data_IF_302057728117
#
_entry.id   IF_302057728117
#
_cell.length_a   1.000
_cell.length_b   1.000
_cell.length_c   1.000
_cell.angle_alpha   90.00
_cell.angle_beta   90.00
_cell.angle_gamma   90.00
#
_symmetry.space_group_name_H-M   'P 1'
#
loop_
_entity.id
_entity.type
_entity.pdbx_description
1 polymer ?
#
# COMPACT_ATOMS: atom_id res chain seq x y z
N UNK A 1 8.24 -4.39 4.36
CA UNK A 1 6.84 -4.08 5.21
C UNK A 1 7.23 -2.34 5.65
N UNK A 2 8.32 -2.37 6.33
CA UNK A 2 8.22 -1.41 7.10
C UNK A 2 8.81 0.45 6.05
N UNK A 3 9.18 0.08 5.29
CA UNK A 3 9.13 1.48 4.24
C UNK A 3 8.25 1.50 3.73
N UNK A 4 7.22 0.43 2.90
CA UNK A 4 5.42 1.02 2.81
C UNK A 4 5.26 1.67 4.06
N UNK A 5 5.11 1.12 4.79
CA UNK A 5 4.24 1.41 6.26
C UNK A 5 4.31 2.96 6.38
N UNK A 6 6.05 3.20 6.61
CA UNK A 6 6.37 4.95 6.90
C UNK A 6 5.91 5.90 5.62
N UNK A 7 6.13 4.76 4.41
CA UNK A 7 5.40 5.65 3.30
C UNK A 7 4.06 6.34 3.23
N UNK A 8 3.09 5.18 2.93
CA UNK A 8 1.97 5.37 3.46
C UNK A 8 1.49 6.36 4.44
N UNK A 9 2.34 5.99 5.73
CA UNK A 9 1.64 6.88 6.63
C UNK A 9 2.09 8.09 6.67
N UNK A 10 3.10 8.78 5.81
CA UNK A 10 2.98 9.84 5.19
C UNK A 10 2.81 10.95 4.93
N UNK A 11 1.43 10.21 4.12
CA UNK A 11 0.26 10.78 3.51
C UNK A 11 -0.78 10.63 4.34
N UNK A 12 -1.01 9.72 5.51
CA UNK A 12 -2.22 8.99 6.24
C UNK A 12 -2.39 10.02 7.27
N UNK A 13 -1.10 10.49 8.03
CA UNK A 13 -1.38 11.06 9.38
C UNK A 13 -0.14 12.22 9.37
N UNK A 14 0.96 12.39 8.67
CA UNK A 14 2.05 13.46 8.67
C UNK A 14 2.71 13.08 9.42
N UNK A 15 3.48 14.12 9.84
CA UNK A 15 4.40 14.14 10.57
C UNK A 15 4.23 14.97 12.40
N UNK A 16 4.61 13.83 13.22
CA UNK A 16 5.59 13.13 13.36
C UNK A 16 5.21 11.55 13.45
N UNK A 17 3.66 11.61 13.35
CA UNK A 17 3.45 10.29 13.71
C UNK A 17 4.00 9.19 12.87
N UNK A 18 4.16 9.62 11.77
CA UNK A 18 4.10 8.63 10.18
C UNK A 18 5.79 8.19 10.48
N UNK A 19 6.19 8.87 11.66
CA UNK A 19 7.96 8.44 11.59
C UNK A 19 8.30 7.61 13.13
N UNK A 20 6.86 7.56 14.14
CA UNK A 20 6.68 7.17 15.54
C UNK A 20 7.27 5.54 15.33
N UNK A 21 8.14 4.84 15.98
CA UNK A 21 8.31 3.54 15.72
C UNK A 21 7.48 2.44 16.33
N UNK A 22 6.54 3.44 17.50
CA UNK A 22 5.11 2.67 17.81
C UNK A 22 4.15 2.40 17.33
N UNK A 23 3.70 3.67 16.44
CA UNK A 23 2.96 3.68 15.34
C UNK A 23 3.16 3.05 14.54
N UNK A 24 4.38 2.59 13.63
CA UNK A 24 4.60 1.84 12.81
C UNK A 24 4.94 0.33 12.84
N UNK A 25 5.60 0.09 13.98
CA UNK A 25 5.03 -1.52 14.54
C UNK A 25 3.93 -1.65 14.89
N UNK A 26 2.52 -0.83 15.45
CA UNK A 26 1.50 -1.00 15.64
C UNK A 26 0.85 -1.55 14.22
N UNK A 27 0.90 -0.64 13.43
CA UNK A 27 0.08 -0.67 12.49
C UNK A 27 1.16 -2.01 11.15
N UNK A 28 2.15 -2.50 11.22
CA UNK A 28 2.58 -3.21 10.76
C UNK A 28 2.48 -4.69 11.22
N UNK A 29 2.26 -4.85 12.80
CA UNK A 29 1.81 -5.85 12.98
C UNK A 29 0.67 -6.28 13.10
N UNK A 30 -0.64 -5.28 13.15
CA UNK A 30 -1.88 -5.31 12.82
C UNK A 30 -2.06 -5.87 11.19
N UNK A 31 -1.56 -5.72 10.69
CA UNK A 31 -1.41 -6.07 8.65
C UNK A 31 -1.41 -7.93 8.78
N UNK A 32 -0.34 -8.46 9.61
CA UNK A 32 0.15 -9.68 10.16
C UNK A 32 -1.40 -10.08 10.96
N UNK A 33 -1.69 -10.00 11.98
CA UNK A 33 -2.68 -10.01 13.06
C UNK A 33 -4.02 -10.12 12.36
N UNK A 34 -4.27 -9.23 11.55
CA UNK A 34 -5.69 -9.65 10.73
C UNK A 34 -5.77 -10.90 9.97
N UNK A 35 -5.24 -11.32 9.06
CA UNK A 35 -4.85 -12.34 8.48
C UNK A 35 -5.02 -14.22 9.38
N UNK A 36 -3.77 -13.39 10.56
CA UNK A 36 -3.35 -14.90 11.52
C UNK A 36 -4.97 -15.04 12.31
N UNK A 37 -5.45 -13.59 12.92
CA UNK A 37 -6.83 -13.53 13.36
C UNK A 37 -7.82 -14.20 12.94
N UNK A 38 -8.10 -14.11 11.57
CA UNK A 38 -8.84 -14.82 10.69
C UNK A 38 -9.12 -15.92 10.67
N UNK A 39 -7.57 -16.52 10.32
CA UNK A 39 -7.84 -18.11 10.30
C UNK A 39 -7.90 -18.83 11.77
N UNK A 40 -7.77 -18.51 12.98
CA UNK A 40 -8.51 -18.89 14.25
C UNK A 40 -9.73 -18.90 14.25
N UNK A 41 -10.15 -17.52 13.54
CA UNK A 41 -11.96 -17.47 13.99
C UNK A 41 -11.99 -18.93 13.29
N UNK A 42 -11.76 -18.58 11.71
CA UNK A 42 -12.36 -19.26 11.01
C UNK A 42 -12.21 -20.86 11.32
N UNK A 43 -11.37 -21.63 12.14
CA UNK A 43 -11.26 -22.99 12.74
C UNK A 43 -12.04 -23.13 13.77
N UNK A 44 -13.24 -22.15 14.18
CA UNK A 44 -14.23 -22.53 15.31
C UNK A 44 -15.39 -22.34 14.84
N UNK A 45 -16.62 -23.22 15.11
CA UNK A 45 -17.86 -23.64 14.69
C UNK A 45 -18.01 -21.48 15.28
N UNK A 46 -19.09 -21.53 13.98
CA UNK A 46 -20.08 -20.28 14.04
C UNK A 46 -20.66 -19.05 15.30
N UNK A 47 -21.07 -20.13 16.17
CA UNK A 47 -21.22 -19.45 17.27
C UNK A 47 -20.23 -19.29 18.37
N UNK A 48 -18.75 -19.66 18.11
CA UNK A 48 -18.06 -19.31 19.11
C UNK A 48 -17.09 -18.47 18.51
N UNK A 49 -17.03 -17.91 17.40
CA UNK A 49 -16.54 -17.08 16.64
C UNK A 49 -16.22 -15.68 17.47
N UNK A 50 -17.77 -14.90 18.46
CA UNK A 50 -17.89 -13.33 18.84
C UNK A 50 -16.67 -13.49 19.90
N UNK A 51 -16.63 -15.07 20.60
CA UNK A 51 -15.80 -15.18 21.64
C UNK A 51 -14.17 -15.41 21.87
N UNK A 52 -14.21 -15.72 20.72
CA UNK A 52 -12.61 -16.25 19.84
C UNK A 52 -12.20 -15.27 19.46
N UNK A 53 -12.94 -14.21 18.88
CA UNK A 53 -12.62 -12.65 18.46
C UNK A 53 -12.34 -11.93 19.25
N UNK A 54 -13.21 -11.73 20.59
CA UNK A 54 -13.02 -10.68 21.36
C UNK A 54 -11.88 -11.10 22.21
N UNK A 55 -11.46 -12.29 22.84
CA UNK A 55 -10.30 -12.81 23.63
C UNK A 55 -9.35 -13.37 23.27
N UNK A 56 -9.41 -14.21 21.77
CA UNK A 56 -8.52 -14.52 21.63
C UNK A 56 -7.61 -13.97 20.22
N UNK A 57 -8.24 -12.91 20.07
CA UNK A 57 -7.24 -12.23 18.83
C UNK A 57 -6.89 -10.62 18.87
N UNK A 58 -5.87 -10.20 18.75
CA UNK A 58 -5.05 -9.13 18.99
C UNK A 58 -5.76 -7.74 18.14
N UNK A 59 -6.81 -7.75 17.07
CA UNK A 59 -7.78 -6.93 16.95
C UNK A 59 -8.24 -6.08 18.09
N UNK A 60 -8.56 -6.04 18.60
CA UNK A 60 -9.39 -5.12 19.42
C UNK A 60 -8.22 -4.32 20.63
N UNK A 61 -6.82 -5.02 20.85
CA UNK A 61 -5.75 -4.03 22.08
C UNK A 61 -5.25 -3.65 20.50
N UNK A 62 -4.89 -3.77 19.18
CA UNK A 62 -4.52 -2.91 18.52
C UNK A 62 -5.82 -1.24 18.09
N UNK A 63 -6.56 -1.72 17.91
CA UNK A 63 -7.83 -1.08 17.72
C UNK A 63 -7.28 0.12 19.66
N UNK A 64 -7.45 -0.24 20.47
CA UNK A 64 -7.58 0.59 21.80
C UNK A 64 -5.93 1.25 21.77
N UNK A 65 -5.35 0.69 20.92
CA UNK A 65 -3.65 1.41 20.95
C UNK A 65 -3.46 2.29 19.69
N UNK A 66 -4.75 2.02 18.83
CA UNK A 66 -4.27 3.22 17.54
C UNK A 66 -5.21 4.03 18.24
N UNK A 67 -5.97 3.92 18.57
CA UNK A 67 -7.11 5.19 19.15
C UNK A 67 -5.94 5.78 20.48
N UNK A 68 -5.36 5.39 20.98
CA UNK A 68 -4.33 6.39 21.85
C UNK A 68 -3.36 6.93 21.33
N UNK A 69 -2.76 6.67 20.30
CA UNK A 69 -1.94 7.04 19.55
C UNK A 69 -2.14 8.69 18.59
N UNK A 70 -3.50 8.17 17.78
CA UNK A 70 -3.72 8.66 17.27
C UNK A 70 -5.12 10.16 17.59
N UNK A 71 -5.16 9.81 19.26
CA UNK A 71 -6.20 10.56 19.61
C UNK A 71 -5.86 12.55 19.92
N UNK A 72 -4.60 12.64 20.22
CA UNK A 72 -3.76 13.78 19.81
C UNK A 72 -3.96 14.43 18.27
N UNK A 73 -3.86 14.20 17.52
CA UNK A 73 -3.84 14.73 16.44
C UNK A 73 -5.38 14.66 15.96
N UNK A 74 -6.59 13.54 16.21
CA UNK A 74 -7.55 13.74 16.02
C UNK A 74 -8.70 14.55 16.28
N UNK A 75 -8.18 14.48 17.90
CA UNK A 75 -9.00 16.31 18.54
C UNK A 75 -8.58 16.90 18.51
N UNK A 76 -7.18 17.29 18.47
CA UNK A 76 -6.82 18.43 17.77
C UNK A 76 -7.51 19.06 16.34
N UNK A 77 -7.65 18.07 15.35
CA UNK A 77 -8.59 18.37 14.18
C UNK A 77 -10.09 18.65 14.43
N UNK A 78 -10.34 17.96 15.32
CA UNK A 78 -12.16 18.02 15.59
C UNK A 78 -12.23 19.32 16.11
N UNK A 79 -11.44 19.77 17.18
CA UNK A 79 -11.37 21.22 18.00
C UNK A 79 -11.34 22.75 17.08
N UNK A 80 -10.27 22.20 15.89
CA UNK A 80 -9.76 23.06 14.89
C UNK A 80 -10.94 23.47 14.04
N UNK A 81 -11.75 22.44 13.72
CA UNK A 81 -13.18 22.46 12.92
C UNK A 81 -14.06 23.01 13.74
N UNK A 82 -14.21 23.08 14.88
CA UNK A 82 -15.21 23.40 15.54
C UNK A 82 -15.27 24.93 15.71
N UNK A 83 -14.02 25.18 16.17
CA UNK A 83 -13.50 26.51 16.12
C UNK A 83 -13.41 27.72 14.90
N UNK A 84 -13.05 27.18 14.06
CA UNK A 84 -12.56 27.58 12.51
C UNK A 84 -13.23 27.13 11.28
N UNK A 85 -14.47 26.55 11.24
CA UNK A 85 -14.43 25.66 10.52
C UNK A 85 -14.22 24.70 9.63
N UNK A 86 -14.83 24.27 8.51
CA UNK A 86 -14.21 23.13 7.89
C UNK A 86 -13.11 23.39 7.16
N UNK A 87 -12.93 24.47 6.77
CA UNK A 87 -11.16 25.35 6.15
C UNK A 87 -10.45 25.82 6.72
N UNK A 88 -9.85 25.40 8.46
CA UNK A 88 -9.60 26.26 9.02
C UNK A 88 -8.12 26.62 8.44
N UNK A 89 -7.75 27.34 8.82
CA UNK A 89 -6.07 28.17 8.56
C UNK A 89 -4.88 26.89 8.86
N UNK A 90 -4.21 26.44 8.09
CA UNK A 90 -2.99 25.23 7.84
C UNK A 90 -3.58 23.94 8.46
N UNK A 91 -4.56 23.82 8.17
CA UNK A 91 -5.30 22.12 7.76
C UNK A 91 -4.68 21.49 7.11
N UNK A 92 -3.69 20.31 7.72
CA UNK A 92 -3.27 19.28 6.56
C UNK A 92 -3.94 18.71 5.87
N UNK A 93 -2.73 18.61 4.65
CA UNK A 93 -3.18 17.91 3.53
C UNK A 93 -3.27 16.97 3.43
N UNK A 94 -3.83 15.80 4.08
CA UNK A 94 -3.19 14.15 4.33
C UNK A 94 -5.13 13.80 4.58
N UNK A 95 -4.45 12.25 3.96
CA UNK A 95 -6.34 10.97 4.65
C UNK A 95 -6.82 11.44 5.48
N UNK A 96 -5.79 12.06 6.74
CA UNK A 96 -7.15 12.42 7.88
C UNK A 96 -7.85 13.43 7.88
N UNK A 97 -7.60 14.47 7.32
CA UNK A 97 -8.16 15.44 7.13
C UNK A 97 -9.41 15.06 5.72
N UNK A 98 -8.93 14.31 4.93
CA UNK A 98 -10.12 14.20 3.94
C UNK A 98 -11.28 13.44 4.64
N UNK A 99 -10.48 12.40 5.77
CA UNK A 99 -11.51 11.59 6.03
C UNK A 99 -12.91 12.15 6.78
N UNK A 100 -12.10 13.59 7.53
CA UNK A 100 -12.81 14.15 8.76
C UNK A 100 -13.59 15.04 7.70
N UNK A 101 -13.44 15.52 6.31
CA UNK A 101 -14.10 16.51 5.75
C UNK A 101 -15.54 15.54 5.32
N UNK A 102 -15.34 14.26 4.41
CA UNK A 102 -15.52 13.08 4.68
C UNK A 102 -17.02 12.37 5.37
N UNK A 103 -16.45 12.84 6.84
CA UNK A 103 -16.93 11.49 7.52
C UNK A 103 -18.40 12.67 8.49
N UNK A 104 -19.72 11.57 8.33
CA UNK A 104 -20.91 12.08 8.59
C UNK A 104 -20.79 12.68 10.06
N UNK A 105 -21.56 14.18 10.53
CA UNK A 105 -21.42 14.44 11.89
C UNK A 105 -20.78 13.76 13.33
N UNK A 106 -22.43 12.57 13.02
CA UNK A 106 -22.50 11.39 14.08
C UNK A 106 -21.18 10.85 14.45
N UNK A 107 -20.37 11.09 13.13
CA UNK A 107 -19.55 9.67 13.15
C UNK A 107 -17.85 10.21 13.38
N UNK A 108 -18.23 12.33 13.27
CA UNK A 108 -16.69 12.25 14.06
C UNK A 108 -16.07 13.06 14.91
N UNK A 109 -15.65 11.34 15.62
CA UNK A 109 -15.63 11.28 17.08
C UNK A 109 -14.00 10.65 16.62
N UNK A 110 -13.01 10.10 18.13
CA UNK A 110 -12.10 10.30 17.79
C UNK A 110 -11.64 8.27 17.58
N UNK A 111 -13.03 7.62 17.83
CA UNK A 111 -12.80 6.38 17.99
C UNK A 111 -13.24 6.47 16.30
N UNK A 112 -14.33 6.46 15.75
CA UNK A 112 -14.18 6.19 14.53
C UNK A 112 -13.60 6.48 13.24
N UNK A 113 -12.86 7.50 13.60
CA UNK A 113 -11.90 7.91 12.59
C UNK A 113 -10.48 7.40 12.55
N UNK A 114 -9.92 6.69 14.28
CA UNK A 114 -9.09 6.20 14.47
C UNK A 114 -9.16 4.41 13.66
N UNK A 115 -10.37 3.91 13.23
CA UNK A 115 -11.05 2.87 13.30
C UNK A 115 -10.94 2.88 11.86
N UNK A 116 -11.20 4.24 10.77
CA UNK A 116 -11.37 3.86 9.59
C UNK A 116 -9.59 3.63 9.14
N UNK A 117 -8.34 5.32 9.97
CA UNK A 117 -7.25 5.31 9.50
C UNK A 117 -6.35 3.78 9.56
N UNK A 118 -6.85 2.88 10.43
CA UNK A 118 -6.53 1.69 10.91
C UNK A 118 -6.67 0.57 9.80
N UNK A 119 -8.05 0.71 9.15
CA UNK A 119 -8.36 -0.13 7.95
C UNK A 119 -7.73 0.44 6.55
N UNK A 120 -8.20 1.58 6.41
CA UNK A 120 -6.65 2.06 4.80
C UNK A 120 -5.50 1.73 5.28
N UNK A 121 -4.52 1.78 6.41
CA UNK A 121 -3.86 1.40 6.43
C UNK A 121 -3.24 0.07 6.44
N UNK A 122 -4.26 -0.83 6.75
CA UNK A 122 -4.27 -2.29 7.01
C UNK A 122 -4.14 -2.50 5.30
N UNK A 123 -5.66 -2.11 4.56
CA UNK A 123 -5.41 -2.50 3.11
C UNK A 123 -4.16 -1.68 2.42
N UNK A 124 -3.91 -0.50 2.66
CA UNK A 124 -2.52 0.02 2.03
C UNK A 124 -1.26 -0.85 2.11
N UNK A 125 -1.27 -0.89 3.58
CA UNK A 125 0.22 -1.35 4.24
C UNK A 125 0.25 -3.07 3.49
N UNK A 126 -0.54 -3.51 3.73
CA UNK A 126 -0.48 -5.03 3.30
C UNK A 126 -0.31 -5.61 1.67
N UNK A 127 -1.25 -4.62 1.19
CA UNK A 127 -0.92 -4.89 -0.27
C UNK A 127 -0.18 -4.25 -1.11
N UNK A 128 0.45 -3.23 -0.62
CA UNK A 128 1.68 -2.58 -1.76
C UNK A 128 2.89 -3.31 -0.76
N UNK A 129 2.75 -4.10 0.20
CA UNK A 129 4.00 -4.88 0.59
C UNK A 129 3.72 -5.79 -0.16
N UNK A 130 2.94 -6.40 -0.64
CA UNK A 130 2.90 -7.75 -1.10
C UNK A 130 3.30 -7.34 -3.22
N UNK A 131 2.83 -6.23 -3.33
CA UNK A 131 3.29 -5.58 -4.53
C UNK A 131 4.66 -5.39 -4.82
N UNK A 132 5.43 -5.30 -3.54
CA UNK A 132 6.89 -5.06 -3.55
C UNK A 132 8.03 -6.05 -3.86
N UNK A 133 7.67 -7.26 -3.96
CA UNK A 133 8.06 -8.78 -4.74
C UNK A 133 8.96 -8.34 -5.86
N UNK A 134 8.16 -6.99 -7.00
CA UNK A 134 8.85 -6.75 -7.83
C UNK A 134 10.49 -6.71 -7.50
N UNK A 135 10.72 -6.38 -6.43
CA UNK A 135 12.57 -5.94 -6.29
C UNK A 135 13.36 -7.57 -6.40
N UNK A 136 12.30 -8.78 -6.46
CA UNK A 136 13.00 -10.35 -6.51
C UNK A 136 13.19 -10.27 -8.30
N UNK A 137 12.18 -9.61 -8.99
CA UNK A 137 12.50 -9.58 -10.37
C UNK A 137 13.05 -8.66 -10.90
N UNK A 138 13.09 -7.51 -10.38
CA UNK A 138 14.30 -6.56 -10.58
C UNK A 138 15.98 -7.16 -10.47
N UNK A 139 15.83 -8.31 -9.45
CA UNK A 139 17.38 -8.39 -9.19
C UNK A 139 18.02 -9.56 -10.03
N UNK A 140 16.64 -10.21 -10.81
CA UNK A 140 16.86 -11.61 -12.07
C UNK A 140 17.55 -11.00 -12.63
N UNK A 141 16.25 -9.98 -13.49
CA UNK A 141 16.27 -9.20 -14.43
C UNK A 141 17.08 -8.09 -14.45
N UNK A 142 18.58 -8.22 -14.80
CA UNK A 142 19.19 -6.96 -14.77
C UNK A 142 19.30 -6.71 -16.39
N UNK A 143 19.21 -7.10 -17.23
CA UNK A 143 18.91 -6.30 -18.43
C UNK A 143 17.68 -4.88 -18.69
N UNK A 144 16.79 -5.13 -18.06
CA UNK A 144 15.52 -4.53 -17.91
C UNK A 144 15.88 -3.00 -17.10
N UNK A 145 16.95 -3.14 -16.45
CA UNK A 145 17.34 -1.48 -15.13
C UNK A 145 18.04 -0.88 -15.89
N UNK A 146 18.89 -0.77 -16.70
CA UNK A 146 19.57 0.43 -17.66
C UNK A 146 18.69 0.97 -18.57
N UNK A 147 17.47 0.47 -18.88
CA UNK A 147 16.33 1.00 -19.86
C UNK A 147 15.42 1.59 -18.89
N UNK A 148 15.25 1.31 -17.78
CA UNK A 148 14.03 1.64 -16.62
C UNK A 148 14.71 2.97 -16.19
N UNK A 149 16.22 2.73 -15.85
CA UNK A 149 16.93 4.38 -15.21
C UNK A 149 16.79 5.29 -16.24
N UNK A 150 17.22 4.96 -17.38
CA UNK A 150 17.36 5.91 -18.46
C UNK A 150 16.04 7.12 -18.83
N UNK A 151 14.68 6.11 -18.53
CA UNK A 151 13.72 6.72 -18.50
C UNK A 151 13.18 7.75 -17.23
N UNK A 152 13.83 6.66 -15.87
CA UNK A 152 13.40 7.42 -14.75
C UNK A 152 14.48 8.84 -14.42
N UNK A 153 15.43 8.37 -14.66
CA UNK A 153 16.90 9.59 -14.85
C UNK A 153 15.91 11.12 -15.65
N UNK A 154 15.68 10.50 -16.93
CA UNK A 154 15.61 11.70 -18.00
C UNK A 154 14.05 12.40 -17.17
N UNK A 155 12.99 11.58 -16.96
CA UNK A 155 11.22 11.67 -16.49
C UNK A 155 11.58 13.00 -15.21
N UNK A 156 12.18 12.47 -14.56
CA UNK A 156 12.46 13.03 -12.63
C UNK A 156 13.19 14.19 -13.27
N UNK A 157 14.69 14.35 -14.17
CA UNK A 157 15.55 15.57 -14.29
C UNK A 157 14.67 16.57 -14.70
N UNK A 158 13.39 16.15 -15.71
CA UNK A 158 12.53 17.08 -16.31
C UNK A 158 11.77 17.49 -15.45
N UNK A 159 11.08 16.54 -14.92
CA UNK A 159 9.79 16.98 -14.39
C UNK A 159 9.33 17.11 -13.04
N UNK A 160 10.76 16.71 -12.16
CA UNK A 160 10.99 16.45 -10.69
C UNK A 160 10.24 15.22 -10.28
N UNK A 161 9.74 15.42 -8.61
CA UNK A 161 9.00 14.44 -8.22
C UNK A 161 7.70 14.39 -8.54
N UNK A 162 7.13 14.45 -9.18
CA UNK A 162 5.75 15.16 -9.69
C UNK A 162 4.58 14.07 -10.06
N UNK A 163 3.43 14.39 -9.90
CA UNK A 163 2.14 13.05 -10.15
C UNK A 163 2.21 12.96 -11.99
N UNK A 164 2.89 13.93 -12.60
CA UNK A 164 2.97 13.95 -14.01
C UNK A 164 3.79 13.51 -14.33
N UNK A 165 5.48 13.55 -13.22
CA UNK A 165 6.77 12.21 -13.81
C UNK A 165 6.28 11.04 -13.38
N UNK A 166 5.68 10.72 -12.78
CA UNK A 166 4.93 9.90 -12.34
C UNK A 166 3.89 8.76 -13.73
N UNK A 167 3.01 9.29 -14.50
CA UNK A 167 2.34 9.18 -15.24
C UNK A 167 3.31 9.00 -16.45
N UNK A 168 4.62 8.94 -16.65
CA UNK A 168 5.34 8.81 -17.55
C UNK A 168 6.52 7.95 -17.89
N UNK A 169 6.69 7.30 -16.72
CA UNK A 169 6.90 6.39 -16.12
C UNK A 169 6.62 4.74 -16.70
N UNK A 170 6.73 4.85 -18.28
CA UNK A 170 5.79 3.75 -18.98
C UNK A 170 6.60 2.01 -18.75
N UNK A 171 8.30 2.60 -19.17
CA UNK A 171 8.90 1.36 -18.96
C UNK A 171 8.66 0.46 -17.60
N UNK A 172 9.05 1.34 -16.38
CA UNK A 172 8.68 0.95 -15.32
C UNK A 172 7.39 0.21 -14.82
N UNK A 173 6.32 1.29 -15.57
CA UNK A 173 4.92 0.78 -15.34
C UNK A 173 5.02 -0.64 -16.09
N UNK A 174 5.27 -0.75 -17.22
CA UNK A 174 5.16 -1.96 -18.03
C UNK A 174 5.96 -3.63 -17.07
N UNK A 175 7.26 -3.30 -16.46
CA UNK A 175 7.78 -3.89 -15.96
C UNK A 175 7.13 -4.40 -14.61
N UNK A 176 6.71 -3.66 -13.95
CA UNK A 176 5.84 -3.86 -12.31
C UNK A 176 4.37 -4.79 -12.65
N UNK A 177 3.97 -4.33 -13.55
CA UNK A 177 2.50 -5.15 -14.38
C UNK A 177 2.89 -6.32 -14.78
N UNK A 178 4.04 -6.86 -15.54
CA UNK A 178 4.76 -7.92 -16.36
C UNK A 178 5.03 -8.63 -14.49
N UNK A 179 5.55 -8.44 -13.35
CA UNK A 179 5.87 -8.97 -12.33
C UNK A 179 5.18 -9.38 -11.44
N UNK A 180 3.72 -8.17 -11.28
CA UNK A 180 2.41 -8.63 -10.95
C UNK A 180 1.88 -9.54 -11.75
N UNK A 181 1.47 -10.06 -12.75
CA UNK A 181 0.63 -10.87 -13.80
C UNK A 181 1.59 -12.20 -13.59
N UNK A 182 3.08 -12.41 -12.92
CA UNK A 182 3.18 -13.24 -12.58
C UNK A 182 3.23 -14.10 -11.27
N UNK A 183 2.74 -12.78 -10.01
CA UNK A 183 2.87 -13.15 -8.96
C UNK A 183 1.30 -13.03 -8.07
N UNK A 184 0.62 -12.66 -9.30
CA UNK A 184 -1.15 -12.32 -8.60
C UNK A 184 -1.47 -13.39 -8.97
N UNK A 185 -1.77 -14.59 -8.96
CA UNK A 185 -2.50 -15.74 -9.22
C UNK A 185 -3.73 -15.71 -8.28
N UNK A 186 -3.47 -14.81 -6.76
CA UNK A 186 -4.82 -15.15 -5.96
C UNK A 186 -6.13 -13.85 -6.02
N UNK A 187 -6.20 -13.29 -7.15
CA UNK A 187 -7.71 -12.37 -7.30
C UNK A 187 -8.40 -12.79 -8.15
N UNK A 188 -8.30 -14.01 -8.51
CA UNK A 188 -9.03 -14.56 -9.54
C UNK A 188 -10.69 -14.29 -9.03
N UNK A 189 -11.04 -13.19 -9.05
CA UNK A 189 -12.73 -13.21 -8.83
C UNK A 189 -13.35 -13.73 -9.95
N UNK A 190 -14.85 -14.69 -9.74
CA UNK A 190 -15.65 -15.01 -10.69
C UNK A 190 -16.25 -14.26 -11.42
N UNK A 191 -15.97 -13.91 -12.82
CA UNK A 191 -16.65 -12.53 -13.77
C UNK A 191 -17.68 -13.17 -14.21
N UNK A 192 -18.43 -11.93 -13.79
CA UNK A 192 -19.62 -11.13 -13.82
C UNK A 192 -19.51 -9.78 -14.99
N UNK A 193 -19.79 -10.33 -15.77
CA UNK A 193 -19.39 -9.17 -17.37
C UNK A 193 -19.91 -8.20 -17.48
N UNK A 194 -19.69 -7.07 -17.85
CA UNK A 194 -19.51 -5.56 -18.32
C UNK A 194 -18.80 -4.75 -18.77
N UNK A 195 -18.58 -4.83 -20.13
CA UNK A 195 -16.99 -3.67 -20.62
C UNK A 195 -17.51 -2.33 -20.55
N UNK A 196 -16.85 -1.97 -20.04
CA UNK A 196 -16.76 -0.20 -19.45
C UNK A 196 -15.05 -0.03 -20.34
N UNK A 197 -15.19 0.48 -21.62
CA UNK A 197 -13.80 0.99 -22.42
C UNK A 197 -13.71 2.41 -22.23
N UNK A 198 -12.51 2.02 -21.03
CA UNK A 198 -11.19 3.02 -21.00
C UNK A 198 -10.59 3.35 -22.25
N UNK A 199 -10.33 4.86 -22.82
CA UNK A 199 -9.42 5.42 -23.82
C UNK A 199 -8.43 4.52 -23.91
N UNK A 200 -8.10 4.48 -25.20
CA UNK A 200 -6.67 4.23 -26.13
C UNK A 200 -5.31 4.22 -25.22
N UNK A 201 -5.25 5.48 -24.92
CA UNK A 201 -4.16 6.25 -24.03
C UNK A 201 -4.19 5.97 -22.88
N UNK A 202 -4.99 5.43 -22.17
CA UNK A 202 -4.55 4.88 -20.80
C UNK A 202 -4.44 3.40 -20.54
N UNK A 203 -4.32 2.79 -21.45
CA UNK A 203 -4.18 0.90 -21.28
C UNK A 203 -2.93 0.35 -20.66
N UNK A 204 -1.55 1.47 -21.22
CA UNK A 204 -0.38 1.24 -20.73
C UNK A 204 -0.03 1.37 -19.42
N UNK A 205 -0.60 2.65 -18.81
CA UNK A 205 -0.74 2.91 -17.44
C UNK A 205 -1.19 1.85 -16.27
N UNK A 206 -0.42 1.52 -15.14
CA UNK A 206 -0.58 0.58 -14.55
C UNK A 206 -1.88 1.03 -13.55
N UNK A 207 -2.51 1.97 -13.55
CA UNK A 207 -3.65 2.43 -13.20
C UNK A 207 -4.93 1.60 -13.60
N UNK A 208 -5.14 1.57 -14.83
CA UNK A 208 -6.36 0.86 -15.99
C UNK A 208 -6.64 -0.56 -15.37
N UNK A 209 -7.59 -0.57 -15.54
CA UNK A 209 -8.67 -1.64 -15.40
C UNK A 209 -8.57 -2.72 -17.20
N UNK A 210 -8.07 -3.77 -16.97
CA UNK A 210 -7.82 -4.61 -18.20
C UNK A 210 -8.41 -6.00 -17.88
N UNK A 211 -9.29 -6.73 -18.77
CA UNK A 211 -9.35 -8.29 -18.59
C UNK A 211 -7.70 -8.53 -19.02
N UNK A 212 -7.04 -8.17 -19.56
CA UNK A 212 -5.38 -8.78 -19.41
C UNK A 212 -4.66 -8.44 -18.05
N UNK A 213 -5.16 -7.26 -17.16
CA UNK A 213 -4.80 -6.84 -16.21
C UNK A 213 -6.09 -7.20 -15.16
N UNK A 214 -5.30 -7.42 -14.40
CA UNK A 214 -6.95 -7.76 -12.80
C UNK A 214 -6.60 -7.43 -11.51
N UNK A 215 -5.33 -7.20 -11.71
CA UNK A 215 -4.88 -6.99 -10.33
C UNK A 215 -5.63 -5.88 -9.29
N UNK A 216 -6.70 -4.81 -9.76
CA UNK A 216 -6.88 -4.00 -9.10
C UNK A 216 -8.55 -4.15 -9.43
N UNK A 217 -9.36 -5.31 -9.72
CA UNK A 217 -10.69 -5.57 -10.14
C UNK A 217 -10.55 -5.26 -10.94
N UNK A 218 -11.94 -5.35 -11.49
CA UNK A 218 -12.78 -4.40 -12.42
C UNK A 218 -14.11 -3.91 -11.86
N UNK A 219 -14.61 -3.24 -12.78
CA UNK A 219 -16.09 -2.63 -12.99
C UNK A 219 -16.40 -1.88 -11.21
N UNK A 220 -17.61 -2.03 -10.56
CA UNK A 220 -18.09 -1.36 -9.40
C UNK A 220 -17.58 -1.71 -7.98
N UNK A 221 -16.52 -3.13 -8.43
CA UNK A 221 -15.62 -3.39 -7.44
C UNK A 221 -13.86 -3.37 -7.69
N UNK A 222 -13.65 -2.37 -8.55
CA UNK A 222 -12.11 -2.18 -8.77
C UNK A 222 -11.75 -1.48 -7.01
N UNK A 223 -10.68 -1.55 -7.21
CA UNK A 223 -9.67 -0.80 -6.13
C UNK A 223 -9.57 0.32 -5.81
N UNK A 224 -10.37 1.03 -5.29
CA UNK A 224 -10.40 2.52 -5.08
C UNK A 224 -8.81 3.16 -4.46
N UNK A 225 -8.12 2.44 -4.14
CA UNK A 225 -6.79 2.85 -4.17
C UNK A 225 -5.82 2.90 -4.88
N UNK A 226 -6.64 2.55 -5.73
CA UNK A 226 -5.40 1.38 -7.12
C UNK A 226 -4.13 3.17 -7.74
N UNK A 227 -4.68 4.25 -7.98
CA UNK A 227 -3.95 5.58 -7.74
C UNK A 227 -3.10 5.65 -7.10
N UNK A 228 -3.39 5.79 -5.26
CA UNK A 228 -2.58 5.65 -4.57
C UNK A 228 -1.42 4.88 -4.57
N UNK A 229 -1.84 3.17 -4.55
CA UNK A 229 -1.06 2.46 -4.52
C UNK A 229 0.14 2.48 -5.83
N UNK A 230 0.03 2.54 -7.33
CA UNK A 230 0.19 2.71 -8.33
C UNK A 230 1.49 3.75 -7.85
N UNK A 231 0.95 5.31 -7.49
CA UNK A 231 2.09 6.11 -7.28
C UNK A 231 2.97 5.93 -6.37
N UNK A 232 2.56 4.89 -5.12
CA UNK A 232 3.11 5.05 -3.92
C UNK A 232 4.38 3.91 -4.40
N UNK A 233 3.90 2.90 -5.61
CA UNK A 233 5.13 1.72 -5.88
C UNK A 233 6.07 2.29 -6.85
N UNK A 234 5.80 3.02 -7.48
CA UNK A 234 6.35 4.11 -8.83
C UNK A 234 7.01 4.56 -7.47
N UNK A 235 7.33 5.16 -6.97
CA UNK A 235 7.91 6.80 -6.34
C UNK A 235 9.28 5.96 -5.64
N UNK A 236 8.71 4.97 -4.85
CA UNK A 236 9.23 3.69 -4.46
C UNK A 236 10.63 3.14 -5.28
N UNK A 237 10.12 2.15 -6.43
CA UNK A 237 10.90 2.11 -7.23
C UNK A 237 11.90 2.96 -8.18
N UNK A 238 11.12 3.91 -8.07
CA UNK A 238 12.30 4.73 -9.03
C UNK A 238 13.33 5.40 -8.25
N UNK A 239 13.34 5.55 -6.66
CA UNK A 239 14.14 5.49 -5.97
C UNK A 239 14.95 4.69 -5.83
N UNK A 240 14.60 3.40 -5.37
CA UNK A 240 15.61 2.36 -6.08
C UNK A 240 16.43 2.11 -6.97
N UNK A 241 15.66 2.64 -8.07
CA UNK A 241 16.51 2.81 -9.24
C UNK A 241 17.59 3.73 -9.28
N UNK A 242 17.25 4.80 -9.03
CA UNK A 242 17.92 5.91 -8.82
C UNK A 242 19.47 5.73 -8.04
N UNK A 243 19.26 5.51 -6.66
CA UNK A 243 19.94 5.55 -5.52
C UNK A 243 20.82 4.15 -5.72
N UNK A 244 20.00 2.87 -5.87
CA UNK A 244 20.63 1.44 -5.61
C UNK A 244 20.65 0.56 -6.87
N UNK A 245 21.72 -0.20 -6.97
CA UNK A 245 21.71 -1.37 -7.19
C UNK A 245 21.27 -2.95 -6.45
N UNK A 246 20.72 -3.53 -6.89
CA UNK A 246 19.70 -4.73 -6.27
C UNK A 246 20.25 -5.86 -6.44
N UNK A 247 20.48 -7.06 -6.00
CA UNK A 247 20.71 -8.23 -6.33
C UNK A 247 20.00 -9.06 -5.15
N UNK A 248 19.83 -10.56 -5.67
CA UNK A 248 20.05 -11.18 -4.37
C UNK A 248 21.39 -12.45 -4.22
N UNK A 249 21.17 -12.50 -2.46
CA UNK A 249 22.09 -13.44 -1.80
C UNK A 249 23.02 -14.90 -2.97
N UNK A 250 24.55 -14.10 -3.50
CA UNK A 250 24.83 -15.29 -4.12
C UNK A 250 24.20 -15.45 -5.86
N UNK A 251 23.54 -14.52 -6.66
CA UNK A 251 22.74 -14.16 -7.66
C UNK A 251 21.96 -15.37 -7.68
N UNK A 252 21.14 -15.86 -6.31
CA UNK A 252 20.60 -16.84 -6.24
C UNK A 252 18.67 -17.03 -7.43
N UNK A 253 18.19 -18.00 -7.76
CA UNK A 253 17.46 -17.68 -8.20
C UNK A 253 15.95 -17.39 -7.76
N UNK A 254 14.87 -16.66 -8.14
CA UNK A 254 13.71 -16.04 -7.54
C UNK A 254 13.48 -16.94 -6.24
N UNK A 255 13.70 -15.88 -5.25
CA UNK A 255 12.65 -16.58 -3.90
C UNK A 255 11.24 -17.42 -4.46
N UNK A 256 11.14 -18.73 -4.01
CA UNK A 256 9.48 -18.82 -4.54
C UNK A 256 8.36 -18.53 -3.34
N UNK A 257 6.98 -18.33 -4.06
CA UNK A 257 6.26 -17.61 -3.26
C UNK A 257 5.69 -18.91 -2.23
N UNK A 258 5.52 -18.07 -1.26
CA UNK A 258 4.91 -19.19 0.19
C UNK A 258 3.21 -19.48 -0.52
N UNK A 259 2.74 -20.40 -0.45
CA UNK A 259 1.29 -20.73 -0.59
C UNK A 259 0.76 -20.82 0.76
N UNK A 260 -0.37 -20.08 1.30
CA UNK A 260 -1.38 -20.90 2.32
C UNK A 260 -2.82 -20.67 1.83
N UNK A 261 -3.01 -22.28 2.04
CA UNK A 261 -4.66 -22.21 1.39
C UNK A 261 -4.28 -21.93 -0.33
N UNK A 262 -5.49 -20.80 -0.42
CA UNK A 262 -5.61 -20.38 -2.06
C UNK A 262 -4.71 -18.52 -1.82
N UNK A 263 -4.31 -18.53 -0.81
CA UNK A 263 -3.17 -16.99 -0.82
C UNK A 263 -1.94 -17.53 -1.32
N UNK A 264 -1.75 -16.70 -2.03
CA UNK A 264 0.09 -16.30 -2.52
C UNK A 264 0.79 -15.36 -1.79
N UNK A 265 1.81 -15.56 -1.05
CA UNK A 265 2.68 -14.21 -0.74
C UNK A 265 4.19 -14.76 -1.29
N UNK A 266 4.69 -13.30 -1.32
CA UNK A 266 6.38 -13.52 -1.59
C UNK A 266 6.97 -14.09 -0.41
N UNK A 267 8.15 -14.83 -0.62
CA UNK A 267 8.67 -15.34 0.71
C UNK A 267 9.18 -13.71 1.21
N UNK A 268 8.80 -14.00 3.17
CA UNK A 268 8.84 -13.05 3.79
C UNK A 268 10.23 -13.28 4.17
N UNK A 269 11.08 -14.26 4.36
CA UNK A 269 12.32 -14.40 4.33
C UNK A 269 13.47 -14.13 3.76
N UNK A 270 12.98 -13.71 2.49
CA UNK A 270 14.11 -13.89 1.19
C UNK A 270 14.69 -12.40 1.57
N UNK A 271 16.15 -12.70 1.31
CA UNK A 271 17.00 -11.58 1.73
C UNK A 271 17.45 -10.74 0.03
N UNK A 272 17.46 -9.49 0.17
CA UNK A 272 17.56 -8.80 -1.02
C UNK A 272 18.96 -8.09 -0.28
N UNK A 273 19.71 -7.67 -1.30
CA UNK A 273 20.63 -7.17 -1.33
C UNK A 273 21.04 -5.42 -2.12
N UNK A 274 21.19 -4.73 -1.24
CA UNK A 274 21.59 -3.23 -1.33
C UNK A 274 22.54 -2.74 -1.81
N UNK A 275 22.94 -2.25 -3.03
CA UNK A 275 24.41 -1.30 -2.66
C UNK A 275 24.27 -0.17 -3.36
N UNK A 276 24.59 1.15 -2.74
CA UNK A 276 24.36 2.15 -3.12
C UNK A 276 25.14 2.60 -4.25
N UNK A 277 24.30 3.30 -5.36
CA UNK A 277 25.04 3.63 -6.56
C UNK A 277 26.40 4.61 -5.93
N UNK A 278 27.45 4.80 -6.15
CA UNK A 278 28.47 6.06 -6.47
C UNK A 278 27.34 7.22 -7.73
N UNK A 279 27.36 8.75 -6.91
CA UNK A 279 26.65 9.42 -7.44
C UNK A 279 27.42 9.63 -8.67
N UNK A 280 26.36 10.01 -10.19
CA UNK A 280 26.65 10.43 -11.18
C UNK A 280 27.37 11.55 -10.82
#
# INVERSE_FOLDING_TARGET
MHIVCRTSNRLFVGLPLCRSPEYQTLNEQFTIHVFQDALKISMFPRFLRPFVGQYLTQVPKSVQRTIALVRPMIQQRLDNEKKYGPDWPDKPNDLTSWLLEDTEEHQKNVHDMALRLLTVNFAAIHTSTMAFNVLYDLAIHPEYVPAMRDEVEAVIGAEGWTKVAMGKLRKLDSFIKESQRLTTGALCQPFSGRREVESESIKHQMVSLSPDYIVFGMGRHACPGRFFAVNEIKVMLAHVLLTYDVKLPNNGPRPENVWMFANCSPNPTAEVLFRKRAAA
#
